data_IF_339098990448
#
_entry.id   IF_339098990448
#
_cell.length_a   1.000
_cell.length_b   1.000
_cell.length_c   1.000
_cell.angle_alpha   90.00
_cell.angle_beta   90.00
_cell.angle_gamma   90.00
#
_symmetry.space_group_name_H-M   'P 1'
#
loop_
_entity.id
_entity.type
_entity.pdbx_description
1 polymer ?
#
# COMPACT_ATOMS: atom_id res chain seq x y z
N UNK A 1 0.60 90.62 8.60
CA UNK A 1 2.03 90.47 9.60
C UNK A 1 1.91 90.18 10.77
N UNK A 2 2.36 89.56 11.14
CA UNK A 2 2.84 89.21 12.48
C UNK A 2 1.75 88.02 13.13
N UNK A 3 2.06 86.67 13.05
CA UNK A 3 2.21 85.64 13.38
C UNK A 3 2.10 85.07 15.08
N UNK A 4 1.23 84.33 15.72
CA UNK A 4 1.62 84.14 17.22
C UNK A 4 0.86 82.81 17.17
N UNK A 5 2.20 81.94 16.98
CA UNK A 5 2.44 80.54 17.03
C UNK A 5 2.05 80.13 18.90
N UNK A 6 0.96 78.92 18.72
CA UNK A 6 0.63 78.54 19.96
C UNK A 6 0.70 76.78 20.04
N UNK A 7 1.84 76.65 20.35
CA UNK A 7 2.21 75.29 20.77
C UNK A 7 1.19 74.56 21.89
N UNK A 8 0.43 73.56 21.69
CA UNK A 8 -0.49 72.44 22.70
C UNK A 8 0.46 71.31 22.50
N UNK A 9 1.55 71.00 23.50
CA UNK A 9 1.97 69.73 24.08
C UNK A 9 0.84 68.86 24.04
N UNK A 10 0.36 68.09 23.39
CA UNK A 10 -0.10 66.63 23.26
C UNK A 10 0.57 65.87 24.32
N UNK A 11 0.56 65.37 25.91
CA UNK A 11 1.06 64.88 26.60
C UNK A 11 0.79 63.16 26.49
N UNK A 12 1.31 62.60 25.62
CA UNK A 12 1.81 60.96 25.59
C UNK A 12 1.38 60.37 26.76
N UNK A 13 0.11 60.04 27.54
CA UNK A 13 -0.39 59.56 28.50
C UNK A 13 0.66 57.65 28.23
N UNK A 14 1.07 57.79 28.74
CA UNK A 14 1.95 56.10 28.75
C UNK A 14 0.85 55.09 28.66
N UNK A 15 0.23 55.41 29.52
CA UNK A 15 -1.44 54.32 29.94
C UNK A 15 -2.07 54.17 28.03
N UNK A 16 -2.00 55.21 27.23
CA UNK A 16 -3.02 54.84 26.42
C UNK A 16 -2.04 53.90 25.52
N UNK A 17 -0.53 53.93 25.50
CA UNK A 17 -0.04 53.31 24.48
C UNK A 17 -0.14 51.54 25.29
N UNK A 18 -0.17 51.37 26.40
CA UNK A 18 -0.20 50.66 27.11
C UNK A 18 -1.77 49.67 27.07
N UNK A 19 -2.97 50.38 26.90
CA UNK A 19 -4.01 49.80 26.47
C UNK A 19 -4.35 49.56 25.06
N UNK A 20 -3.49 50.09 24.09
CA UNK A 20 -3.45 49.80 22.98
C UNK A 20 -2.85 48.62 22.37
N UNK A 21 -1.48 48.49 22.92
CA UNK A 21 -1.20 47.13 23.01
C UNK A 21 -1.43 45.72 23.80
N UNK A 22 -2.10 45.89 25.08
CA UNK A 22 -3.12 45.09 25.36
C UNK A 22 -4.28 44.67 24.64
N UNK A 23 -5.22 45.63 23.88
CA UNK A 23 -6.20 45.04 23.68
C UNK A 23 -5.77 44.26 21.88
N UNK A 24 -4.44 44.71 21.38
CA UNK A 24 -4.23 44.22 19.74
C UNK A 24 -3.66 42.64 20.36
N UNK A 25 -3.54 42.28 21.51
CA UNK A 25 -2.30 41.06 21.71
C UNK A 25 -4.01 40.59 22.12
N UNK A 26 -4.86 41.10 22.75
CA UNK A 26 -6.20 40.18 23.38
C UNK A 26 -6.94 40.23 22.13
N UNK A 27 -6.93 40.80 20.88
CA UNK A 27 -7.71 40.19 19.67
C UNK A 27 -6.88 38.99 19.06
N UNK A 28 -5.99 39.28 18.98
CA UNK A 28 -4.73 38.56 18.26
C UNK A 28 -5.15 36.87 19.18
N UNK A 29 -4.85 37.01 20.24
CA UNK A 29 -5.24 35.94 21.07
C UNK A 29 -6.43 35.33 20.98
N UNK A 30 -8.02 36.00 20.95
CA UNK A 30 -9.23 36.01 20.27
C UNK A 30 -9.02 35.31 19.31
N UNK A 31 -8.48 35.73 17.99
CA UNK A 31 -8.16 35.31 16.35
C UNK A 31 -7.83 33.88 16.51
N UNK A 32 -6.55 34.02 17.14
CA UNK A 32 -5.72 32.27 17.38
C UNK A 32 -6.79 31.79 18.41
N UNK A 33 -7.35 31.92 18.88
CA UNK A 33 -8.43 31.01 19.68
C UNK A 33 -9.86 30.24 19.17
N UNK A 34 -10.50 31.44 18.32
CA UNK A 34 -11.29 31.08 17.37
C UNK A 34 -10.83 30.33 15.87
N UNK A 35 -9.75 30.83 15.58
CA UNK A 35 -8.61 29.67 14.39
C UNK A 35 -8.19 28.60 14.85
N UNK A 36 -7.75 28.39 16.10
CA UNK A 36 -7.69 26.79 16.73
C UNK A 36 -9.11 26.14 17.19
N UNK A 37 -10.07 26.76 17.67
CA UNK A 37 -11.15 26.26 17.36
C UNK A 37 -11.88 25.81 16.12
N UNK A 38 -11.75 26.89 15.19
CA UNK A 38 -12.16 26.57 13.70
C UNK A 38 -10.87 25.58 13.51
N UNK A 39 -10.02 25.50 13.82
CA UNK A 39 -9.21 23.82 13.05
C UNK A 39 -9.23 22.80 13.91
N UNK A 40 -10.68 22.74 14.77
CA UNK A 40 -10.95 21.28 14.79
C UNK A 40 -11.22 20.61 13.97
N UNK A 41 -10.54 19.48 13.78
CA UNK A 41 -10.81 18.48 12.56
C UNK A 41 -12.05 18.14 12.18
N UNK A 42 -13.31 18.82 11.64
CA UNK A 42 -14.32 17.96 10.87
C UNK A 42 -13.82 17.56 9.90
N UNK A 43 -12.55 16.73 9.79
CA UNK A 43 -12.83 15.16 9.28
C UNK A 43 -14.20 15.04 9.23
N UNK A 44 -14.85 15.34 8.21
CA UNK A 44 -16.29 14.49 8.20
C UNK A 44 -16.55 13.06 8.83
N UNK A 45 -17.04 13.49 10.29
CA UNK A 45 -18.02 12.12 10.10
C UNK A 45 -18.66 11.37 9.03
N UNK A 46 -18.03 11.37 8.31
CA UNK A 46 -19.15 10.60 7.27
C UNK A 46 -19.88 9.52 8.10
N UNK A 47 -21.51 9.57 7.55
CA UNK A 47 -21.90 8.51 8.77
C UNK A 47 -21.89 7.09 7.91
N UNK A 48 -20.58 6.06 8.80
CA UNK A 48 -20.44 5.21 8.68
C UNK A 48 -21.28 4.25 9.12
N UNK A 49 -22.83 5.26 9.57
CA UNK A 49 -23.90 4.44 10.17
C UNK A 49 -24.49 4.39 8.57
N UNK A 50 -24.66 4.48 7.36
CA UNK A 50 -25.22 4.52 6.29
C UNK A 50 -24.95 3.10 5.39
N UNK A 51 -24.13 2.48 5.78
CA UNK A 51 -23.28 1.04 4.76
C UNK A 51 -24.62 -0.08 5.11
N UNK A 52 -24.63 -1.22 4.20
CA UNK A 52 -25.08 -2.37 4.77
C UNK A 52 -24.60 -3.08 5.53
N UNK A 53 -23.61 -2.88 5.03
CA UNK A 53 -22.28 -3.97 5.48
C UNK A 53 -21.41 -3.16 6.68
N UNK A 54 -20.80 -3.89 7.59
CA UNK A 54 -19.45 -3.39 8.40
C UNK A 54 -18.41 -4.41 8.78
N UNK A 55 -17.12 -3.84 8.54
CA UNK A 55 -16.51 -4.75 9.50
C UNK A 55 -16.60 -4.88 11.02
N UNK A 56 -16.25 -5.87 11.38
CA UNK A 56 -16.14 -6.29 12.96
C UNK A 56 -15.05 -6.66 12.85
N UNK A 57 -14.23 -6.14 14.37
CA UNK A 57 -13.53 -7.10 15.06
C UNK A 57 -13.70 -8.58 14.94
N UNK A 58 -12.94 -9.21 14.59
CA UNK A 58 -13.43 -11.18 14.89
C UNK A 58 -12.67 -12.05 16.29
N UNK A 59 -10.57 -11.64 15.45
CA UNK A 59 -10.31 -12.27 16.37
C UNK A 59 -8.94 -11.36 16.62
N UNK A 60 -7.61 -11.65 17.36
CA UNK A 60 -6.39 -11.22 17.24
C UNK A 60 -5.29 -12.58 17.06
N UNK A 61 -4.50 -12.22 16.19
CA UNK A 61 -3.19 -13.42 15.84
C UNK A 61 -2.15 -12.35 16.53
N UNK A 62 -0.99 -12.81 17.81
CA UNK A 62 -0.46 -12.91 17.59
C UNK A 62 0.89 -13.91 17.56
N UNK A 63 1.75 -13.29 16.69
CA UNK A 63 3.07 -13.99 15.83
C UNK A 63 4.26 -13.91 17.08
N UNK A 64 4.70 -14.80 17.60
CA UNK A 64 6.02 -14.72 18.73
C UNK A 64 7.11 -14.53 17.57
N UNK A 65 8.24 -13.75 18.00
CA UNK A 65 9.35 -13.47 17.28
C UNK A 65 10.51 -14.41 17.50
N UNK A 66 10.90 -14.98 16.66
CA UNK A 66 12.32 -15.51 16.73
C UNK A 66 13.75 -14.88 17.28
N UNK A 67 13.39 -13.93 16.38
CA UNK A 67 14.37 -12.36 16.63
C UNK A 67 13.97 -11.25 17.00
N UNK A 68 14.04 -10.20 17.78
CA UNK A 68 13.64 -8.38 17.53
C UNK A 68 14.38 -8.02 16.53
N UNK A 69 13.57 -7.59 15.63
CA UNK A 69 14.14 -6.58 14.10
C UNK A 69 13.76 -5.18 14.32
N UNK A 70 14.53 -4.83 14.06
CA UNK A 70 14.47 -3.00 14.00
C UNK A 70 13.38 -3.43 12.87
N UNK A 71 12.50 -2.52 12.62
CA UNK A 71 11.28 -2.14 11.54
C UNK A 71 10.34 -3.28 11.31
N UNK A 72 10.49 -4.12 12.19
CA UNK A 72 9.86 -5.75 11.49
C UNK A 72 8.25 -5.15 10.76
N UNK A 73 7.66 -3.90 11.03
CA UNK A 73 6.57 -3.61 10.37
C UNK A 73 6.52 -3.40 8.80
N UNK A 74 7.92 -3.18 8.47
CA UNK A 74 8.48 -3.31 7.02
C UNK A 74 8.21 -4.38 6.23
N UNK A 75 8.09 -5.72 7.13
CA UNK A 75 7.88 -6.99 6.71
C UNK A 75 6.80 -7.25 6.02
N UNK A 76 6.61 -8.21 4.53
CA UNK A 76 6.11 -8.72 4.19
C UNK A 76 5.43 -9.97 4.75
N UNK A 77 3.70 -10.37 4.83
CA UNK A 77 3.35 -11.04 4.95
C UNK A 77 2.26 -11.44 4.31
N UNK A 78 3.35 -12.86 3.50
CA UNK A 78 2.26 -13.61 2.58
C UNK A 78 1.47 -14.74 3.26
N UNK A 79 0.60 -15.11 2.56
CA UNK A 79 -0.44 -16.37 3.28
C UNK A 79 0.09 -17.78 2.46
N UNK A 80 0.58 -18.67 2.81
CA UNK A 80 0.54 -20.05 1.70
C UNK A 80 -0.60 -20.86 2.25
N UNK A 81 -0.99 -21.60 1.38
CA UNK A 81 -1.50 -22.49 1.53
C UNK A 81 -1.09 -23.62 1.50
N UNK A 82 -0.95 -25.13 2.87
CA UNK A 82 0.23 -26.09 2.93
C UNK A 82 -1.54 -27.24 2.93
N UNK A 83 -0.50 -28.50 2.87
CA UNK A 83 -1.32 -29.72 3.15
C UNK A 83 -2.15 -29.46 4.62
N UNK A 84 -1.24 -29.15 5.34
CA UNK A 84 -1.77 -28.99 7.08
C UNK A 84 -2.11 -27.90 7.24
N UNK A 85 -2.86 -27.55 6.33
CA UNK A 85 -3.53 -25.86 6.66
C UNK A 85 -3.01 -24.47 5.99
N UNK A 86 -3.05 -23.48 6.09
CA UNK A 86 -2.52 -21.79 5.86
C UNK A 86 -1.83 -22.01 7.07
N UNK A 87 -0.41 -21.44 6.14
CA UNK A 87 0.70 -20.70 7.30
C UNK A 87 0.97 -19.29 7.03
N UNK A 88 1.87 -18.50 7.53
CA UNK A 88 2.31 -17.08 7.49
C UNK A 88 3.93 -17.20 6.88
N UNK A 89 4.07 -16.76 5.70
CA UNK A 89 5.90 -16.84 5.74
C UNK A 89 5.91 -15.19 5.44
N UNK A 90 6.60 -14.90 6.63
CA UNK A 90 7.03 -13.55 7.04
C UNK A 90 8.01 -13.30 6.24
N UNK A 91 8.92 -12.27 5.31
CA UNK A 91 9.80 -11.54 4.68
C UNK A 91 10.45 -10.47 5.42
N UNK A 92 11.48 -10.66 6.13
CA UNK A 92 12.03 -9.37 6.69
C UNK A 92 13.25 -8.90 6.13
N UNK A 93 13.53 -8.10 6.18
CA UNK A 93 14.73 -7.34 5.02
C UNK A 93 15.46 -7.71 5.86
N UNK A 94 15.39 -7.81 7.62
CA UNK A 94 16.83 -7.77 8.32
C UNK A 94 17.14 -8.93 9.37
N UNK A 95 16.33 -9.80 8.75
CA UNK A 95 16.62 -10.97 9.37
C UNK A 95 17.24 -12.14 8.49
N UNK A 96 17.81 -13.13 8.27
CA UNK A 96 18.61 -13.99 7.74
C UNK A 96 17.57 -15.16 7.20
N UNK A 97 16.87 -14.56 6.49
CA UNK A 97 16.14 -15.73 5.89
C UNK A 97 14.61 -15.79 5.90
N UNK A 98 13.76 -16.67 5.70
CA UNK A 98 12.37 -16.77 5.45
C UNK A 98 12.04 -17.44 6.79
N UNK A 99 10.77 -16.72 7.52
CA UNK A 99 10.15 -17.38 8.61
C UNK A 99 9.01 -17.60 8.65
N UNK A 100 8.54 -19.34 8.57
CA UNK A 100 7.26 -19.58 8.74
C UNK A 100 6.72 -19.83 9.82
N UNK A 101 5.08 -19.46 9.96
CA UNK A 101 4.48 -19.53 11.01
C UNK A 101 3.41 -20.10 11.01
N UNK A 102 2.79 -20.54 11.92
CA UNK A 102 1.30 -21.38 12.13
C UNK A 102 0.61 -20.47 12.35
N UNK A 103 -0.46 -19.94 11.97
CA UNK A 103 -1.17 -19.13 12.20
C UNK A 103 -2.36 -19.43 13.66
N UNK A 104 -2.54 -20.77 13.46
CA UNK A 104 -3.06 -20.96 14.73
C UNK A 104 -2.58 -21.15 16.32
N UNK A 105 -1.01 -21.19 16.09
CA UNK A 105 -0.55 -21.02 17.22
C UNK A 105 0.54 -20.10 17.35
N UNK A 106 0.76 -19.36 16.45
CA UNK A 106 1.47 -18.23 16.10
C UNK A 106 2.56 -18.49 16.41
N UNK A 107 3.09 -19.58 16.36
CA UNK A 107 4.76 -19.76 17.03
C UNK A 107 5.54 -20.16 15.08
N UNK A 108 6.81 -19.83 15.43
CA UNK A 108 7.36 -19.99 14.42
C UNK A 108 7.53 -21.54 13.92
N UNK A 109 7.04 -22.10 12.82
CA UNK A 109 7.24 -23.46 12.63
C UNK A 109 8.46 -23.64 11.61
N UNK A 110 9.35 -22.90 11.12
CA UNK A 110 10.58 -23.21 10.31
C UNK A 110 11.18 -21.72 9.90
N UNK A 111 12.69 -21.72 10.04
CA UNK A 111 13.50 -20.80 9.82
C UNK A 111 14.17 -21.28 8.38
N UNK A 112 14.11 -20.71 7.17
CA UNK A 112 14.42 -20.85 5.73
C UNK A 112 15.62 -20.21 5.44
N UNK A 113 16.93 -20.63 5.73
CA UNK A 113 17.91 -19.59 5.57
C UNK A 113 18.32 -19.33 4.10
N UNK A 114 18.53 -18.05 3.92
CA UNK A 114 18.79 -17.77 2.89
C UNK A 114 20.46 -17.51 2.40
N UNK A 115 21.26 -17.60 1.58
CA UNK A 115 22.77 -17.38 1.64
C UNK A 115 23.01 -16.02 0.85
N UNK A 116 23.54 -15.65 1.13
CA UNK A 116 24.04 -14.35 0.30
C UNK A 116 25.32 -14.75 -0.55
N UNK A 117 25.87 -15.51 -0.08
CA UNK A 117 27.14 -15.90 -0.93
C UNK A 117 27.14 -17.46 -0.89
N UNK A 118 27.79 -18.27 -1.90
CA UNK A 118 28.32 -19.79 -1.92
C UNK A 118 26.97 -20.13 -2.65
N UNK A 119 27.14 -21.65 -3.30
CA UNK A 119 26.37 -22.33 -4.44
C UNK A 119 24.54 -22.29 -4.09
N UNK A 120 24.15 -21.04 -2.73
CA UNK A 120 22.65 -21.59 -2.80
C UNK A 120 22.41 -19.98 -2.27
N UNK A 121 23.39 -19.02 -3.16
CA UNK A 121 23.60 -17.61 -3.06
C UNK A 121 22.39 -17.25 -3.82
N UNK A 122 21.03 -16.70 -2.98
CA UNK A 122 20.25 -15.90 -3.92
C UNK A 122 20.67 -14.13 -3.69
N UNK A 123 21.54 -13.76 -3.17
CA UNK A 123 21.92 -12.10 -3.57
C UNK A 123 21.54 -11.61 -1.96
N UNK A 124 21.93 -10.38 -1.71
CA UNK A 124 21.80 -9.12 -0.96
C UNK A 124 19.95 -9.36 -0.76
N UNK A 125 19.38 -9.58 0.25
CA UNK A 125 18.10 -9.97 1.03
C UNK A 125 17.57 -8.40 1.64
N UNK A 126 18.31 -7.18 1.37
CA UNK A 126 17.48 -5.99 1.49
C UNK A 126 16.42 -5.58 0.93
N UNK A 127 15.32 -4.36 1.42
CA UNK A 127 13.93 -4.15 0.78
C UNK A 127 13.72 -4.87 -0.12
N UNK A 128 14.23 -5.46 -1.39
CA UNK A 128 13.82 -5.91 -2.77
C UNK A 128 13.86 -7.82 -2.75
N UNK A 129 14.10 -8.53 -1.64
CA UNK A 129 13.76 -9.62 -1.56
C UNK A 129 12.14 -9.76 -1.48
N UNK A 130 11.33 -10.42 -1.85
CA UNK A 130 10.20 -11.13 -1.62
C UNK A 130 10.14 -12.36 -2.26
N UNK A 131 9.20 -13.30 -1.18
CA UNK A 131 9.06 -14.35 -1.17
C UNK A 131 7.87 -14.67 -1.24
N UNK A 132 7.25 -15.80 -1.90
CA UNK A 132 5.79 -16.68 -2.42
C UNK A 132 5.97 -18.52 -1.84
N UNK A 133 5.28 -18.94 -1.21
CA UNK A 133 4.92 -20.22 -1.23
C UNK A 133 4.16 -20.86 -2.75
N UNK A 134 5.34 -21.51 -3.23
CA UNK A 134 5.05 -22.28 -5.05
C UNK A 134 4.13 -23.56 -4.24
N UNK A 135 4.90 -24.81 -3.82
CA UNK A 135 3.96 -25.80 -3.48
C UNK A 135 4.55 -26.21 -2.11
N UNK A 136 4.24 -27.23 -1.69
CA UNK A 136 4.45 -27.67 -0.02
C UNK A 136 6.04 -27.85 0.10
N UNK A 137 6.80 -26.89 0.93
CA UNK A 137 8.42 -27.30 0.58
C UNK A 137 9.10 -26.81 0.00
N UNK A 138 8.34 -25.82 -1.22
CA UNK A 138 9.26 -25.13 -2.47
C UNK A 138 8.58 -23.42 -2.06
N UNK A 139 9.64 -22.72 -2.26
CA UNK A 139 9.28 -20.84 -2.31
C UNK A 139 9.95 -20.65 -3.07
N UNK A 140 9.54 -19.63 -3.75
CA UNK A 140 9.93 -18.29 -4.75
C UNK A 140 10.41 -17.34 -4.43
N UNK A 141 11.68 -17.15 -3.72
CA UNK A 141 12.80 -16.03 -3.73
C UNK A 141 12.56 -15.12 -4.66
N UNK A 142 12.27 -13.97 -4.84
CA UNK A 142 12.22 -13.64 -5.81
C UNK A 142 13.20 -12.01 -5.47
N UNK A 143 14.26 -11.47 -6.31
CA UNK A 143 14.89 -10.51 -7.02
C UNK A 143 14.96 -9.01 -7.59
N UNK A 144 14.23 -8.20 -7.63
CA UNK A 144 13.95 -7.24 -8.54
C UNK A 144 14.46 -6.31 -9.50
N UNK A 145 16.06 -6.45 -8.37
CA UNK A 145 16.81 -5.67 -8.74
C UNK A 145 18.23 -6.14 -9.10
N UNK A 146 19.29 -5.69 -10.01
CA UNK A 146 20.46 -6.71 -10.49
C UNK A 146 21.17 -7.89 -9.49
N UNK A 147 20.98 -8.60 -10.03
CA UNK A 147 20.65 -9.56 -11.34
C UNK A 147 18.79 -9.65 -10.91
N UNK A 148 18.29 -8.91 -12.23
CA UNK A 148 16.23 -9.75 -11.93
C UNK A 148 16.28 -11.06 -11.71
N UNK A 149 15.63 -11.65 -10.94
CA UNK A 149 15.38 -13.38 -11.08
C UNK A 149 14.61 -13.49 -9.99
N UNK A 150 14.29 -14.90 -10.15
CA UNK A 150 13.60 -15.85 -9.53
C UNK A 150 14.18 -17.36 -8.93
N UNK A 151 14.64 -17.07 -7.69
CA UNK A 151 15.03 -18.26 -6.98
C UNK A 151 14.18 -19.29 -6.43
N UNK A 152 13.99 -20.82 -6.86
CA UNK A 152 13.32 -21.45 -6.42
C UNK A 152 13.85 -22.32 -5.37
N UNK A 153 13.54 -22.55 -4.07
CA UNK A 153 14.13 -22.70 -2.82
C UNK A 153 13.69 -23.44 -2.04
N UNK A 154 14.04 -24.84 -1.91
CA UNK A 154 13.37 -25.45 -0.91
C UNK A 154 13.51 -25.28 0.71
N UNK A 155 12.80 -26.17 1.70
CA UNK A 155 12.58 -26.23 3.18
C UNK A 155 13.99 -25.77 4.18
N UNK A 156 15.41 -26.18 2.92
CA UNK A 156 16.27 -26.26 3.41
C UNK A 156 17.01 -25.11 3.02
N UNK A 157 16.73 -24.05 2.25
CA UNK A 157 17.31 -23.01 1.65
C UNK A 157 18.01 -23.47 0.74
N UNK A 158 18.07 -24.49 -0.17
CA UNK A 158 18.62 -24.68 -1.21
C UNK A 158 18.24 -24.17 -2.38
N UNK A 159 19.01 -23.45 -3.14
CA UNK A 159 18.64 -23.57 -4.63
C UNK A 159 18.27 -24.19 -5.43
N UNK A 160 17.09 -25.04 -5.93
CA UNK A 160 17.02 -25.50 -6.88
C UNK A 160 16.97 -24.86 -8.26
N UNK A 161 16.82 -24.02 -8.19
CA UNK A 161 16.50 -23.53 -9.59
C UNK A 161 16.32 -21.91 -9.30
N UNK A 162 17.38 -21.10 -10.43
CA UNK A 162 17.37 -19.90 -11.04
C UNK A 162 16.62 -19.58 -12.00
N UNK A 163 15.79 -18.59 -12.42
CA UNK A 163 15.20 -18.10 -14.02
C UNK A 163 15.75 -16.56 -13.79
N UNK A 164 16.44 -16.62 -14.58
CA UNK A 164 16.97 -14.85 -15.21
C UNK A 164 15.60 -14.12 -16.03
N UNK A 165 15.17 -13.25 -15.15
CA UNK A 165 14.40 -12.44 -16.03
C UNK A 165 14.79 -10.88 -16.86
N UNK A 166 16.24 -10.33 -16.72
CA UNK A 166 16.89 -9.68 -16.80
C UNK A 166 16.30 -9.12 -18.07
N UNK A 167 16.65 -10.17 -19.16
CA UNK A 167 16.40 -10.03 -20.45
C UNK A 167 14.97 -9.15 -20.66
N UNK A 168 14.28 -10.28 -20.26
CA UNK A 168 13.01 -10.08 -20.81
C UNK A 168 11.85 -9.10 -20.15
N UNK A 169 12.69 -8.73 -18.94
CA UNK A 169 11.86 -7.16 -18.29
C UNK A 169 12.62 -6.16 -19.12
N UNK A 170 14.01 -6.28 -19.39
CA UNK A 170 14.44 -4.87 -20.29
C UNK A 170 13.17 -5.13 -21.37
N UNK A 171 12.89 -6.16 -22.02
CA UNK A 171 12.17 -6.13 -23.70
C UNK A 171 11.17 -5.47 -22.93
N UNK A 172 10.65 -6.05 -21.96
CA UNK A 172 9.01 -5.68 -21.72
C UNK A 172 8.90 -4.03 -21.28
N UNK A 173 9.65 -3.56 -20.73
CA UNK A 173 10.16 -2.51 -19.88
C UNK A 173 9.53 -2.23 -18.59
N UNK A 174 9.88 -3.80 -17.50
CA UNK A 174 9.09 -3.60 -16.66
C UNK A 174 9.65 -4.44 -16.33
N UNK A 175 10.37 -3.77 -14.52
CA UNK A 175 10.87 -4.72 -13.10
C UNK A 175 9.31 -5.19 -12.59
N UNK A 176 9.45 -6.54 -12.32
CA UNK A 176 8.44 -7.42 -11.73
C UNK A 176 9.34 -6.77 -10.25
N UNK A 177 8.43 -6.38 -9.63
CA UNK A 177 8.14 -5.72 -8.49
C UNK A 177 7.14 -6.32 -7.23
N UNK A 178 6.93 -6.53 -6.08
CA UNK A 178 6.06 -6.93 -5.25
C UNK A 178 6.51 -5.77 -3.86
N UNK A 179 5.51 -5.59 -3.11
CA UNK A 179 5.87 -4.61 -2.04
C UNK A 179 4.84 -5.22 -0.72
N UNK A 180 5.04 -4.72 0.45
CA UNK A 180 4.25 -4.72 1.68
C UNK A 180 2.42 -4.98 1.21
N UNK A 181 2.40 -4.26 -0.11
CA UNK A 181 0.46 -3.61 -0.37
C UNK A 181 1.10 -4.54 -1.76
N UNK A 182 1.67 -4.93 -2.68
CA UNK A 182 1.26 -5.70 -4.04
C UNK A 182 2.23 -7.24 -3.50
N UNK A 183 1.17 -8.30 -3.31
CA UNK A 183 1.72 -9.42 -2.93
C UNK A 183 1.77 -10.34 -4.13
N UNK A 184 2.89 -11.64 -4.31
CA UNK A 184 3.36 -12.40 -5.16
C UNK A 184 1.73 -13.48 -5.52
N UNK A 185 1.00 -14.11 -6.00
CA UNK A 185 0.24 -14.90 -6.37
C UNK A 185 0.69 -16.00 -6.97
N UNK A 186 0.10 -16.84 -6.66
CA UNK A 186 0.48 -18.33 -7.18
C UNK A 186 -1.00 -18.86 -7.83
N UNK A 187 -1.02 -19.37 -8.97
CA UNK A 187 -1.85 -19.66 -9.66
C UNK A 187 -1.50 -20.40 -10.74
N UNK A 188 -2.66 -22.24 -10.55
CA UNK A 188 -2.26 -23.04 -11.90
C UNK A 188 -0.74 -23.29 -12.47
N UNK A 189 0.44 -23.68 -11.06
CA UNK A 189 1.58 -23.40 -11.29
C UNK A 189 2.45 -22.26 -11.77
N UNK A 190 1.73 -21.50 -11.77
CA UNK A 190 2.40 -20.02 -12.06
C UNK A 190 2.56 -18.84 -11.15
N UNK A 191 3.52 -17.82 -10.74
CA UNK A 191 3.66 -16.96 -9.85
C UNK A 191 3.37 -15.98 -10.97
N UNK A 192 2.47 -14.78 -10.03
CA UNK A 192 1.88 -13.42 -11.38
C UNK A 192 2.69 -12.82 -10.28
N UNK A 193 3.41 -11.56 -10.10
CA UNK A 193 3.84 -10.13 -9.57
C UNK A 193 3.19 -9.48 -10.40
N UNK A 194 3.45 -7.96 -9.60
CA UNK A 194 3.20 -7.45 -10.66
C UNK A 194 4.65 -6.07 -10.69
N UNK A 195 4.29 -5.54 -11.54
CA UNK A 195 5.65 -4.30 -11.98
C UNK A 195 5.40 -2.96 -12.16
N UNK A 196 6.49 -2.61 -11.84
CA UNK A 196 7.06 -0.77 -12.18
C UNK A 196 7.12 -0.93 -13.50
N UNK A 197 7.88 -0.20 -14.33
CA UNK A 197 8.57 0.47 -15.22
C UNK A 197 9.79 0.82 -14.83
N UNK A 198 10.65 0.15 -15.97
CA UNK A 198 12.17 -0.18 -15.67
C UNK A 198 12.91 1.01 -15.87
N UNK A 199 12.23 2.27 -16.58
CA UNK A 199 12.93 3.49 -16.83
C UNK A 199 11.48 4.72 -17.18
N UNK A 200 10.37 4.83 -16.20
CA UNK A 200 9.22 5.55 -16.59
C UNK A 200 9.62 7.47 -17.04
N UNK A 201 11.14 7.64 -17.29
CA UNK A 201 11.59 8.57 -17.58
C UNK A 201 11.79 8.61 -18.95
N UNK A 202 12.20 7.76 -19.61
CA UNK A 202 13.03 7.12 -20.68
C UNK A 202 11.55 6.87 -21.46
N UNK A 203 10.35 6.50 -21.52
CA UNK A 203 9.40 6.07 -22.63
C UNK A 203 7.95 7.54 -22.63
N UNK A 204 8.09 7.86 -23.61
CA UNK A 204 6.85 8.35 -23.67
C UNK A 204 5.77 7.26 -24.54
N UNK A 205 5.50 5.88 -23.58
CA UNK A 205 4.21 5.69 -22.65
C UNK A 205 2.73 5.47 -23.53
N UNK A 206 2.73 5.13 -23.95
CA UNK A 206 1.58 4.83 -23.86
C UNK A 206 1.48 3.04 -22.92
N UNK A 207 1.33 3.43 -21.74
CA UNK A 207 1.15 2.36 -20.28
C UNK A 207 0.35 1.38 -20.87
N UNK A 208 -0.68 2.03 -21.58
CA UNK A 208 -1.82 0.46 -21.64
C UNK A 208 -1.40 0.03 -22.66
N UNK A 209 -0.33 -0.11 -23.57
CA UNK A 209 0.52 -1.12 -24.38
C UNK A 209 1.81 -1.82 -23.47
N UNK A 210 2.06 -1.32 -22.17
CA UNK A 210 2.94 -1.80 -21.60
C UNK A 210 1.93 -2.97 -20.43
N UNK A 211 2.88 -3.90 -19.98
CA UNK A 211 2.30 -5.09 -19.43
C UNK A 211 2.59 -4.71 -17.87
N UNK A 212 1.51 -4.95 -16.99
CA UNK A 212 2.00 -4.55 -15.66
C UNK A 212 2.23 -5.92 -15.00
N UNK A 213 2.16 -7.07 -15.19
CA UNK A 213 2.18 -8.45 -14.49
C UNK A 213 3.04 -9.67 -15.16
N UNK A 214 3.99 -9.75 -14.49
CA UNK A 214 4.71 -11.08 -14.89
C UNK A 214 3.91 -12.12 -14.54
N UNK A 215 4.18 -13.13 -15.48
CA UNK A 215 3.41 -14.19 -15.14
C UNK A 215 4.48 -15.58 -15.44
N UNK A 216 5.10 -15.81 -14.50
CA UNK A 216 6.13 -16.86 -14.24
C UNK A 216 6.18 -18.33 -13.95
N UNK A 217 6.18 -19.87 -14.67
CA UNK A 217 5.71 -20.48 -14.83
C UNK A 217 7.34 -21.43 -14.34
N UNK A 218 7.61 -21.26 -12.80
CA UNK A 218 8.65 -22.06 -12.13
C UNK A 218 9.24 -23.46 -12.83
N UNK A 219 8.42 -24.13 -13.20
CA UNK A 219 8.72 -25.94 -13.80
C UNK A 219 9.20 -25.76 -14.85
N UNK A 220 8.83 -24.93 -15.30
CA UNK A 220 9.31 -24.78 -16.86
C UNK A 220 10.00 -23.92 -17.10
N UNK A 221 10.05 -23.00 -16.27
CA UNK A 221 10.95 -21.35 -16.83
C UNK A 221 10.37 -20.49 -17.68
N UNK A 222 8.84 -20.79 -18.22
CA UNK A 222 8.27 -19.71 -19.41
C UNK A 222 7.93 -18.69 -18.47
N UNK A 223 8.11 -17.06 -18.89
CA UNK A 223 8.04 -15.82 -18.52
C UNK A 223 7.62 -14.82 -19.14
N UNK A 224 6.41 -14.58 -19.11
CA UNK A 224 5.77 -14.02 -20.05
C UNK A 224 4.86 -12.57 -18.96
N UNK A 225 4.94 -11.41 -20.04
CA UNK A 225 4.81 -10.44 -19.38
C UNK A 225 3.10 -9.45 -20.10
N UNK A 226 2.24 -9.83 -19.15
CA UNK A 226 0.88 -10.38 -19.13
C UNK A 226 -0.08 -8.64 -18.88
N UNK A 227 -1.42 -8.67 -19.06
CA UNK A 227 -2.18 -7.59 -18.01
C UNK A 227 -1.52 -6.40 -18.47
N UNK A 228 -1.98 -5.36 -19.35
CA UNK A 228 -1.84 -4.08 -19.86
C UNK A 228 -2.01 -2.93 -18.35
N UNK A 229 -1.19 -2.16 -18.64
CA UNK A 229 -1.75 -1.21 -17.57
C UNK A 229 -2.87 -0.51 -17.93
N UNK A 230 -3.90 0.13 -17.04
CA UNK A 230 -5.13 1.04 -17.80
C UNK A 230 -4.87 2.10 -17.98
N UNK A 231 -5.94 2.47 -18.84
CA UNK A 231 -5.55 3.67 -19.79
C UNK A 231 -5.17 5.14 -19.01
N UNK A 232 -5.80 5.04 -17.31
CA UNK A 232 -5.50 6.25 -16.62
C UNK A 232 -3.87 6.22 -16.79
N UNK A 233 -3.21 5.16 -16.50
CA UNK A 233 -1.69 5.91 -16.87
C UNK A 233 -1.30 6.46 -17.96
N UNK A 234 -1.98 6.17 -19.07
CA UNK A 234 -1.62 7.33 -20.24
C UNK A 234 -1.73 8.59 -20.07
N UNK A 235 -2.80 9.03 -19.19
CA UNK A 235 -2.90 10.31 -18.78
C UNK A 235 -1.50 11.26 -18.75
N UNK A 236 -0.36 10.98 -17.77
CA UNK A 236 0.57 11.49 -17.52
C UNK A 236 1.78 10.69 -16.62
N UNK A 237 2.29 11.23 -16.19
CA UNK A 237 3.81 11.02 -15.55
C UNK A 237 3.11 10.95 -13.87
N UNK A 238 3.65 9.69 -13.17
CA UNK A 238 3.24 9.45 -11.72
C UNK A 238 4.43 9.52 -10.96
N UNK A 239 5.98 9.31 -11.28
CA UNK A 239 6.98 8.89 -10.78
C UNK A 239 7.76 8.38 -11.33
N UNK A 240 9.11 7.80 -10.97
CA UNK A 240 10.19 7.17 -10.86
C UNK A 240 11.00 6.37 -9.61
N UNK A 241 10.43 7.33 -9.03
CA UNK A 241 11.27 6.60 -7.27
C UNK A 241 10.17 6.09 -6.36
N UNK A 242 9.08 5.92 -6.63
CA UNK A 242 7.54 5.75 -6.09
C UNK A 242 6.90 4.79 -6.94
N UNK A 243 7.96 3.27 -6.88
CA UNK A 243 7.28 2.03 -7.72
C UNK A 243 6.11 2.00 -7.44
N UNK A 244 5.33 2.22 -5.92
CA UNK A 244 3.83 1.63 -5.44
C UNK A 244 2.96 2.33 -6.44
N UNK A 245 3.15 3.44 -7.01
CA UNK A 245 2.33 4.26 -7.93
C UNK A 245 2.14 3.26 -8.96
N UNK A 246 2.98 2.16 -9.41
CA UNK A 246 2.72 1.70 -10.70
C UNK A 246 1.99 0.52 -9.99
N UNK A 247 2.59 -0.46 -9.43
CA UNK A 247 2.54 -1.88 -8.53
C UNK A 247 1.28 -1.86 -8.93
N UNK A 248 0.80 -2.93 -9.52
CA UNK A 248 -0.85 -3.43 -9.14
C UNK A 248 -0.30 -4.50 -7.90
N UNK A 249 -1.86 -4.53 -7.30
CA UNK A 249 -1.96 -5.74 -6.14
C UNK A 249 -2.73 -6.65 -6.85
N UNK A 250 -2.46 -8.13 -6.58
CA UNK A 250 -3.20 -8.82 -7.30
C UNK A 250 -3.63 -9.68 -6.14
N UNK A 251 -4.76 -10.28 -6.27
CA UNK A 251 -5.34 -11.39 -5.50
C UNK A 251 -6.49 -12.49 -5.97
N UNK A 252 -5.99 -14.26 -5.59
CA UNK A 252 -6.43 -15.17 -6.27
C UNK A 252 -7.75 -15.42 -5.31
N UNK A 253 -8.70 -15.32 -5.52
CA UNK A 253 -10.52 -15.96 -4.88
C UNK A 253 -9.97 -17.11 -5.71
N UNK A 254 -9.45 -18.48 -4.64
CA UNK A 254 -9.33 -19.57 -5.43
C UNK A 254 -11.06 -20.24 -5.22
N UNK A 255 -11.97 -19.94 -4.43
CA UNK A 255 -13.19 -20.46 -4.35
C UNK A 255 -13.97 -20.25 -5.64
N UNK A 256 -13.97 -19.01 -6.49
CA UNK A 256 -14.38 -18.77 -8.14
C UNK A 256 -13.07 -19.55 -9.09
N UNK A 257 -12.15 -19.57 -8.74
CA UNK A 257 -10.96 -19.18 -9.86
C UNK A 257 -10.69 -18.29 -10.06
N UNK A 258 -10.57 -16.79 -9.34
CA UNK A 258 -10.35 -16.20 -10.07
C UNK A 258 -9.49 -14.72 -9.93
N UNK A 259 -8.76 -14.52 -10.54
CA UNK A 259 -7.71 -13.14 -10.12
C UNK A 259 -7.67 -11.49 -10.51
N UNK A 260 -7.97 -10.92 -8.93
CA UNK A 260 -8.52 -9.67 -9.19
C UNK A 260 -7.17 -8.97 -9.23
N UNK A 261 -7.28 -7.92 -10.16
CA UNK A 261 -5.87 -7.04 -10.26
C UNK A 261 -6.50 -5.54 -9.98
N UNK A 262 -5.83 -4.67 -9.04
CA UNK A 262 -6.33 -3.33 -8.79
C UNK A 262 -4.95 -2.34 -8.60
N UNK A 263 -4.97 -0.93 -9.43
CA UNK A 263 -3.66 -0.64 -9.84
C UNK A 263 -3.92 0.83 -8.77
N UNK A 264 -3.02 1.44 -7.97
CA UNK A 264 -3.21 2.39 -6.97
C UNK A 264 -3.93 3.88 -7.66
N UNK A 265 -3.65 4.47 -8.91
CA UNK A 265 -4.26 5.27 -9.46
C UNK A 265 -5.70 4.93 -10.16
N UNK A 266 -5.62 4.16 -10.05
CA UNK A 266 -7.37 3.27 -11.50
C UNK A 266 -7.90 2.99 -10.32
N UNK A 267 -9.11 3.72 -10.33
CA UNK A 267 -10.71 3.04 -9.75
C UNK A 267 -11.27 2.05 -10.60
N UNK A 268 -10.87 1.22 -11.73
CA UNK A 268 -11.32 0.31 -12.43
C UNK A 268 -10.04 -0.85 -11.51
N UNK A 269 -11.23 -1.85 -11.14
CA UNK A 269 -10.35 -3.50 -10.94
C UNK A 269 -10.70 -4.52 -12.12
N UNK A 270 -9.79 -5.34 -12.30
CA UNK A 270 -10.19 -6.20 -13.31
C UNK A 270 -10.38 -7.20 -13.09
N UNK A 271 -11.12 -8.19 -13.45
CA UNK A 271 -11.31 -9.60 -12.92
C UNK A 271 -10.84 -10.84 -14.29
N UNK A 272 -9.97 -11.81 -14.23
CA UNK A 272 -9.24 -12.60 -14.64
C UNK A 272 -9.79 -13.98 -14.36
N UNK A 273 -10.28 -14.87 -15.40
CA UNK A 273 -9.34 -16.75 -14.85
C UNK A 273 -8.31 -17.09 -14.74
N UNK A 274 -8.22 -17.89 -14.43
CA UNK A 274 -6.51 -18.78 -14.44
C UNK A 274 -5.84 -18.51 -15.43
N UNK A 275 -6.43 -18.77 -16.52
CA UNK A 275 -5.77 -18.29 -17.97
C UNK A 275 -5.82 -17.39 -18.44
N UNK A 276 -5.80 -16.27 -17.66
CA UNK A 276 -5.50 -14.90 -17.85
C UNK A 276 -6.53 -14.40 -18.74
N UNK A 277 -7.42 -14.70 -19.27
CA UNK A 277 -8.85 -13.97 -19.85
C UNK A 277 -9.16 -13.02 -18.75
N UNK A 278 -9.61 -11.73 -19.49
CA UNK A 278 -10.99 -11.18 -18.67
C UNK A 278 -11.98 -11.75 -18.82
N UNK A 279 -12.54 -11.73 -17.22
CA UNK A 279 -13.90 -11.70 -17.20
C UNK A 279 -14.87 -10.68 -16.75
N UNK A 280 -14.34 -10.01 -16.12
CA UNK A 280 -14.94 -8.34 -16.00
C UNK A 280 -14.04 -7.53 -15.64
N UNK A 281 -14.90 -6.23 -15.98
CA UNK A 281 -14.27 -5.05 -15.43
C UNK A 281 -15.16 -4.06 -14.39
N UNK A 282 -14.78 -3.70 -13.35
CA UNK A 282 -15.73 -3.05 -12.33
C UNK A 282 -14.94 -1.90 -12.01
N UNK A 283 -15.99 -1.04 -12.05
CA UNK A 283 -15.67 0.71 -11.70
C UNK A 283 -15.90 0.54 -10.17
N UNK A 284 -14.73 0.91 -9.05
CA UNK A 284 -15.18 0.76 -7.83
C UNK A 284 -14.07 1.86 -7.21
N UNK A 285 -14.72 3.86 -7.41
CA UNK A 285 -14.56 4.47 -7.45
C UNK A 285 -15.15 4.93 -5.73
N UNK A 286 -14.56 6.17 -5.10
CA UNK A 286 -14.70 5.95 -3.68
C UNK A 286 -14.72 7.87 -3.79
N UNK A 287 -15.52 8.64 -2.50
CA UNK A 287 -15.57 9.93 -2.04
C UNK A 287 -14.55 10.12 -1.39
N UNK A 288 -13.62 8.89 -1.01
CA UNK A 288 -12.59 9.14 -0.08
C UNK A 288 -11.53 10.34 -0.49
N UNK A 289 -10.89 10.36 -1.38
CA UNK A 289 -10.11 11.03 -1.83
C UNK A 289 -10.13 11.44 -3.47
N UNK A 290 -9.71 12.27 -3.95
CA UNK A 290 -9.97 12.51 -5.49
C UNK A 290 -8.83 11.53 -6.26
N UNK A 291 -9.41 11.02 -7.16
CA UNK A 291 -8.51 10.45 -8.32
C UNK A 291 -7.21 11.02 -8.25
N UNK A 292 -5.95 10.42 -8.61
CA UNK A 292 -4.55 10.87 -8.37
C UNK A 292 -4.53 11.55 -10.12
N UNK A 293 -4.33 12.87 -10.02
CA UNK A 293 -3.82 13.27 -10.83
C UNK A 293 -2.68 13.03 -11.24
N UNK A 294 -2.10 13.08 -12.19
CA UNK A 294 -0.84 12.97 -12.71
C UNK A 294 -0.23 14.42 -12.29
N UNK A 295 1.07 14.64 -12.05
CA UNK A 295 1.97 15.70 -11.59
C UNK A 295 2.54 16.35 -13.00
N UNK A 296 2.84 15.73 -13.94
CA UNK A 296 2.42 16.50 -15.57
C UNK A 296 1.68 16.13 -16.65
N UNK A 297 0.81 16.77 -16.86
CA UNK A 297 0.06 16.83 -17.99
C UNK A 297 1.20 16.94 -19.17
N UNK A 298 1.04 15.79 -19.85
CA UNK A 298 1.80 15.60 -21.19
C UNK A 298 3.53 15.49 -20.83
N UNK A 299 4.03 14.66 -20.38
CA UNK A 299 5.55 14.32 -20.04
C UNK A 299 6.00 14.91 -20.93
N UNK A 300 7.79 15.67 -21.17
CA UNK A 300 8.83 16.17 -21.99
C UNK A 300 8.75 14.89 -22.95
N UNK A 301 8.95 15.32 -24.88
CA UNK A 301 9.86 13.94 -25.40
C UNK A 301 10.52 12.77 -24.87
N UNK A 302 10.52 11.83 -25.46
CA UNK A 302 11.51 10.42 -25.20
C UNK A 302 13.38 10.95 -25.18
N UNK A 303 13.64 12.13 -25.54
CA UNK A 303 14.70 12.20 -25.56
C UNK A 303 15.22 13.15 -24.71
N UNK A 304 14.71 13.31 -23.70
CA UNK A 304 15.30 14.45 -22.60
C UNK A 304 14.80 13.65 -21.08
N UNK A 305 15.89 13.49 -20.23
CA UNK A 305 15.27 12.84 -19.16
C UNK A 305 14.74 13.97 -18.27
N UNK A 306 14.24 13.73 -17.45
CA UNK A 306 13.16 14.49 -16.24
C UNK A 306 14.24 14.91 -15.47
N UNK A 307 14.27 16.25 -15.43
CA UNK A 307 15.26 17.40 -14.69
C UNK A 307 14.84 16.54 -12.87
N UNK A 308 15.90 16.96 -12.22
CA UNK A 308 15.90 16.59 -10.77
C UNK A 308 14.85 17.38 -10.26
N UNK A 309 14.28 18.54 -10.66
CA UNK A 309 13.15 19.41 -9.86
C UNK A 309 11.98 18.48 -10.24
N UNK A 310 11.69 17.96 -11.48
CA UNK A 310 10.56 17.15 -12.10
C UNK A 310 10.38 16.17 -10.88
N UNK A 311 11.29 15.10 -10.72
CA UNK A 311 11.62 14.15 -10.14
C UNK A 311 11.47 14.44 -8.24
N UNK A 312 11.94 15.88 -7.83
CA UNK A 312 11.45 16.47 -6.63
C UNK A 312 9.82 16.95 -6.32
N UNK A 313 9.38 17.29 -7.33
CA UNK A 313 7.71 17.97 -7.57
C UNK A 313 7.08 16.14 -7.59
N UNK A 314 7.79 15.34 -7.98
CA UNK A 314 6.83 14.61 -8.61
C UNK A 314 6.79 13.00 -6.80
N UNK A 315 8.07 13.26 -6.00
CA UNK A 315 8.26 12.32 -4.99
C UNK A 315 7.12 13.32 -3.84
N UNK A 316 6.96 14.93 -4.19
CA UNK A 316 5.93 15.14 -2.68
C UNK A 316 4.77 15.01 -3.81
N UNK A 317 4.55 15.40 -4.66
CA UNK A 317 2.84 14.51 -5.03
C UNK A 317 2.67 13.48 -4.61
N UNK A 318 3.36 12.07 -4.95
CA UNK A 318 3.13 10.84 -4.37
C UNK A 318 3.32 10.93 -3.28
N UNK A 319 4.11 11.86 -2.25
CA UNK A 319 3.85 11.44 -0.53
C UNK A 319 2.69 12.07 0.06
N UNK A 320 2.15 12.85 -0.79
CA UNK A 320 0.99 14.04 -0.39
C UNK A 320 -0.29 13.56 -1.01
N UNK A 321 -0.48 12.74 -2.10
CA UNK A 321 -1.39 12.16 -2.51
C UNK A 321 -2.29 10.83 -2.32
N UNK A 322 -3.37 10.16 -2.04
CA UNK A 322 -3.85 9.14 -1.66
C UNK A 322 -4.00 8.29 -2.62
N UNK A 323 -3.72 6.90 -2.67
CA UNK A 323 -4.15 5.84 -3.27
C UNK A 323 -4.39 4.46 -2.98
N UNK A 324 -4.81 3.72 -3.82
CA UNK A 324 -5.43 2.46 -3.42
C UNK A 324 -4.01 1.52 -3.70
N UNK A 325 -3.83 0.47 -2.75
CA UNK A 325 -2.43 -0.04 -2.39
C UNK A 325 -2.16 -1.59 -2.30
N UNK A 326 -4.24 -2.13 -1.79
CA UNK A 326 -4.14 -3.86 -1.73
C UNK A 326 -5.34 -4.08 -2.12
N UNK A 327 -5.70 -5.19 -2.63
CA UNK A 327 -7.15 -5.82 -2.58
C UNK A 327 -7.60 -7.29 -2.12
N UNK A 328 -8.60 -7.77 -1.87
CA UNK A 328 -8.80 -8.84 -1.11
C UNK A 328 -10.30 -9.13 -1.88
N UNK A 329 -10.83 -10.22 -1.32
CA UNK A 329 -12.38 -11.02 -1.69
C UNK A 329 -12.32 -11.30 -0.82
N UNK A 330 -13.49 -10.88 -0.29
CA UNK A 330 -14.44 -11.51 1.20
C UNK A 330 -15.50 -11.91 0.69
N UNK A 331 -16.11 -12.90 1.43
CA UNK A 331 -17.60 -13.38 0.39
C UNK A 331 -19.00 -13.37 2.21
N UNK A 332 -20.02 -12.75 2.05
CA UNK A 332 -20.84 -12.91 3.22
C UNK A 332 -22.39 -13.16 2.39
N UNK A 333 -22.38 -14.28 3.17
CA UNK A 333 -24.04 -14.80 2.36
C UNK A 333 -23.74 -15.48 0.85
N UNK A 334 -22.54 -15.75 0.59
CA UNK A 334 -22.32 -16.21 -1.12
C UNK A 334 -22.21 -15.17 -1.53
N UNK A 335 -22.35 -14.33 -1.27
CA UNK A 335 -21.89 -13.07 -2.58
C UNK A 335 -20.63 -12.67 -1.90
N UNK A 336 -19.70 -12.17 -2.84
CA UNK A 336 -18.14 -11.81 -3.21
C UNK A 336 -18.04 -10.23 -3.17
N UNK A 337 -17.56 -9.74 -2.20
CA UNK A 337 -17.33 -8.07 -1.88
C UNK A 337 -15.68 -7.96 -2.26
N UNK A 338 -15.05 -7.15 -2.97
CA UNK A 338 -14.27 -6.69 -3.19
C UNK A 338 -13.74 -6.08 -2.57
N UNK A 339 -12.59 -5.76 -1.32
CA UNK A 339 -12.26 -5.24 -0.71
C UNK A 339 -10.76 -4.37 -0.95
N UNK A 340 -10.83 -3.26 -1.34
CA UNK A 340 -9.26 -2.19 -1.54
C UNK A 340 -9.28 -1.78 -0.37
N UNK A 341 -7.84 -1.50 -0.36
CA UNK A 341 -7.22 -1.08 1.01
C UNK A 341 -6.53 0.21 -0.06
N UNK A 342 -6.02 1.05 0.42
CA UNK A 342 -6.26 2.46 0.80
C UNK A 342 -5.33 3.47 1.66
N UNK A 343 -4.07 3.90 1.17
CA UNK A 343 -3.67 4.75 2.04
C UNK A 343 -3.82 5.81 2.03
N UNK A 344 -4.14 6.64 2.75
CA UNK A 344 -4.39 8.29 2.96
C UNK A 344 -3.57 9.19 3.97
N UNK A 345 -2.61 9.52 2.94
CA UNK A 345 -1.77 10.61 2.79
C UNK A 345 -1.87 12.06 3.49
N UNK A 346 -1.38 12.51 3.96
CA UNK A 346 -1.20 14.33 4.19
C UNK A 346 -1.23 15.24 2.99
N UNK A 347 -1.93 16.67 3.11
CA UNK A 347 -2.11 16.63 1.98
C UNK A 347 -0.69 17.74 1.63
N UNK A 348 -0.27 18.39 0.95
CA UNK A 348 1.04 19.16 0.18
C UNK A 348 1.35 19.70 1.68
N UNK A 349 0.88 20.62 2.30
CA UNK A 349 0.33 21.83 3.44
C UNK A 349 0.99 20.80 4.38
N UNK A 350 0.15 19.98 5.10
CA UNK A 350 0.72 19.14 6.00
C UNK A 350 1.76 18.52 6.28
N UNK A 351 1.90 17.87 4.95
CA UNK A 351 3.29 17.22 4.58
C UNK A 351 4.88 18.07 4.79
N UNK A 352 4.48 19.49 4.34
CA UNK A 352 5.76 20.84 4.23
C UNK A 352 5.81 21.35 5.70
N UNK A 353 4.71 21.28 6.33
CA UNK A 353 4.50 21.23 8.21
C UNK A 353 4.64 20.45 8.79
N UNK A 354 5.60 19.10 8.31
CA UNK A 354 6.20 18.19 8.96
C UNK A 354 5.67 17.16 9.45
N UNK A 355 4.14 16.79 8.97
CA UNK A 355 3.43 15.42 8.85
C UNK A 355 3.24 14.60 7.94
N UNK A 356 4.93 14.09 7.73
CA UNK A 356 5.39 13.07 6.68
C UNK A 356 4.50 11.69 7.02
N UNK A 357 3.95 10.92 7.92
CA UNK A 357 3.18 9.89 8.06
C UNK A 357 1.74 9.78 7.44
N UNK A 358 1.75 8.26 7.44
CA UNK A 358 0.10 8.30 6.91
C UNK A 358 -0.77 8.66 7.73
N UNK A 359 -2.05 9.32 7.13
CA UNK A 359 -3.03 9.24 8.22
C UNK A 359 -3.85 8.45 8.81
N UNK A 360 -3.76 7.37 7.88
CA UNK A 360 -4.55 6.37 7.76
C UNK A 360 -4.35 5.51 6.93
N UNK A 361 -5.36 4.49 7.17
CA UNK A 361 -5.16 2.82 6.33
C UNK A 361 -6.60 3.30 6.08
N UNK A 362 -7.63 3.22 5.16
CA UNK A 362 -9.13 2.61 4.83
C UNK A 362 -9.76 1.63 3.79
N UNK A 363 -10.32 0.68 4.61
CA UNK A 363 -10.60 -0.67 3.80
C UNK A 363 -12.18 0.17 3.28
N UNK A 364 -12.24 -0.47 1.82
CA UNK A 364 -13.60 -0.59 1.25
C UNK A 364 -14.06 -1.62 0.70
N UNK A 365 -15.14 -2.00 1.44
CA UNK A 365 -15.69 -3.26 0.54
C UNK A 365 -16.96 -2.90 -0.68
N UNK A 366 -16.09 -3.26 -2.03
CA UNK A 366 -17.33 -2.85 -2.63
C UNK A 366 -18.34 -4.34 -3.50
N UNK A 367 -19.62 -4.35 -4.07
CA UNK A 367 -19.81 -5.48 -4.55
C UNK A 367 -19.53 -5.56 -5.87
N UNK A 368 -18.85 -6.85 -5.89
CA UNK A 368 -18.07 -7.52 -7.10
C UNK A 368 -18.45 -7.19 -7.98
N UNK A 369 -19.84 -7.22 -7.99
CA UNK A 369 -20.21 -7.19 -9.55
C UNK A 369 -20.77 -5.65 -10.11
N UNK A 370 -20.96 -4.92 -8.95
CA UNK A 370 -21.93 -3.38 -9.64
C UNK A 370 -20.72 -2.47 -9.39
N UNK A 371 -20.16 -2.75 -8.38
CA UNK A 371 -19.29 -1.94 -7.88
C UNK A 371 -19.20 -0.62 -6.68
N UNK A 372 -20.98 -1.04 -6.22
CA UNK A 372 -21.26 -0.13 -5.30
C UNK A 372 -20.34 -0.08 -3.98
N UNK A 373 -20.03 1.01 -3.28
CA UNK A 373 -19.51 0.78 -2.21
C UNK A 373 -20.96 0.57 -1.21
N UNK A 374 -20.02 -0.91 -0.17
CA UNK A 374 -21.05 -1.22 0.34
C UNK A 374 -20.47 -1.52 2.35
N UNK A 375 -19.46 -1.47 2.54
CA UNK A 375 -18.88 -0.99 3.56
C UNK A 375 -17.52 0.06 3.86
N UNK A 376 -16.96 0.42 4.77
CA UNK A 376 -15.85 1.20 4.89
C UNK A 376 -14.93 1.20 6.52
N UNK A 377 -14.23 0.52 6.45
CA UNK A 377 -13.53 0.62 8.10
C UNK A 377 -11.91 2.01 7.95
N UNK A 378 -12.09 2.75 8.81
CA UNK A 378 -10.82 3.69 8.95
C UNK A 378 -10.12 2.79 10.15
N UNK A 379 -8.47 2.79 9.43
CA UNK A 379 -7.79 2.24 10.87
C UNK A 379 -6.58 3.64 10.80
N UNK A 380 -6.85 4.07 12.21
CA UNK A 380 -5.93 5.21 12.66
C UNK A 380 -4.60 4.66 12.88
N UNK A 381 -3.62 5.40 12.16
CA UNK A 381 -1.89 4.75 12.12
C UNK A 381 -1.59 5.28 13.38
N UNK A 382 -1.81 6.09 14.27
CA UNK A 382 -1.83 5.63 16.03
C UNK A 382 -1.80 4.50 16.53
N UNK A 383 -2.48 3.70 16.17
CA UNK A 383 -2.78 1.95 16.61
C UNK A 383 -2.29 1.27 15.43
N UNK A 384 -3.05 1.07 13.81
CA UNK A 384 -2.80 0.44 12.97
C UNK A 384 -1.34 0.28 12.41
N UNK A 385 -1.00 -0.37 11.59
CA UNK A 385 -0.19 -0.45 10.64
C UNK A 385 0.01 -1.26 9.62
N UNK A 386 1.16 -1.34 8.50
CA UNK A 386 0.96 -2.00 7.97
C UNK A 386 2.00 -3.06 8.39
N UNK A 387 2.32 -4.88 8.29
CA UNK A 387 1.40 -5.34 6.68
C UNK A 387 -0.29 -5.59 7.15
N UNK A 388 -0.94 -5.32 6.36
CA UNK A 388 -2.34 -6.04 6.14
C UNK A 388 -2.40 -7.00 5.34
N UNK A 389 -3.04 -8.25 5.68
CA UNK A 389 -3.28 -9.52 5.22
C UNK A 389 -4.34 -10.16 5.25
N UNK A 390 -4.69 -11.15 4.40
CA UNK A 390 -6.17 -11.99 4.25
C UNK A 390 -5.92 -13.24 4.09
N UNK A 391 -6.62 -14.00 5.52
CA UNK A 391 -6.31 -15.20 6.48
C UNK A 391 -7.99 -15.51 6.59
N UNK A 392 -8.13 -16.67 6.09
CA UNK A 392 -9.75 -17.45 6.27
C UNK A 392 -10.44 -16.80 6.28
N UNK A 393 -10.82 -15.71 5.23
CA UNK A 393 -12.14 -14.80 5.14
C UNK A 393 -11.96 -13.79 5.69
N UNK A 394 -10.86 -13.82 6.03
CA UNK A 394 -10.42 -12.20 7.53
C UNK A 394 -9.36 -11.68 6.67
N UNK A 395 -9.54 -10.27 7.07
CA UNK A 395 -8.18 -8.92 6.81
C UNK A 395 -7.92 -9.19 8.55
N UNK A 396 -6.58 -9.15 8.43
CA UNK A 396 -5.66 -9.10 9.62
C UNK A 396 -5.06 -7.45 9.16
N UNK A 397 -4.97 -6.37 10.34
CA UNK A 397 -3.88 -5.99 10.20
C UNK A 397 -3.32 -5.39 11.47
N UNK A 398 -2.13 -4.59 11.12
CA UNK A 398 -0.93 -5.06 12.06
C UNK A 398 -1.52 -3.85 13.29
N UNK A 399 -1.59 -4.16 14.67
CA UNK A 399 -1.46 -3.39 16.04
C UNK A 399 0.00 -3.25 16.37
N UNK A 400 0.55 -2.14 15.43
CA UNK A 400 1.54 -1.13 16.46
C UNK A 400 1.77 -0.49 17.65
N UNK A 401 0.40 -0.36 17.98
CA UNK A 401 0.61 0.08 19.61
C UNK A 401 0.55 -1.28 20.83
N UNK A 402 0.07 -2.34 20.05
CA UNK A 402 0.25 -3.32 20.63
C UNK A 402 1.78 -4.03 20.82
N UNK A 403 2.36 -3.95 19.82
CA UNK A 403 3.98 -4.22 19.55
C UNK A 403 4.74 -3.43 20.46
N UNK A 404 4.39 -1.99 20.04
CA UNK A 404 5.68 -1.13 21.44
C UNK A 404 5.43 -1.41 22.66
N UNK A 405 4.38 -2.23 23.07
CA UNK A 405 4.29 -2.62 24.50
C UNK A 405 5.04 -4.35 24.88
N UNK A 406 5.31 -5.00 23.61
CA UNK A 406 5.92 -6.49 23.61
C UNK A 406 6.15 -6.67 22.34
N UNK A 407 7.72 -5.80 22.40
CA UNK A 407 8.88 -6.00 21.64
C UNK A 407 9.57 -7.96 20.98
N UNK A 408 8.62 -8.55 21.67
CA UNK A 408 8.75 -10.42 21.07
C UNK A 408 7.73 -10.42 20.37
N UNK A 409 6.96 -9.51 20.19
CA UNK A 409 5.29 -10.42 19.35
C UNK A 409 4.76 -9.38 18.61
N UNK A 410 4.78 -10.06 17.28
CA UNK A 410 3.48 -8.96 16.18
C UNK A 410 1.88 -9.30 16.41
N UNK A 411 1.28 -8.19 16.62
CA UNK A 411 0.08 -8.46 16.87
C UNK A 411 -0.81 -8.07 15.20
N UNK A 412 -1.68 -8.66 15.40
CA UNK A 412 -2.61 -7.91 14.27
C UNK A 412 -4.05 -8.51 14.38
N UNK A 413 -5.11 -7.65 14.44
CA UNK A 413 -6.13 -7.80 14.50
C UNK A 413 -7.14 -8.16 13.22
N UNK A 414 -7.91 -9.20 12.92
CA UNK A 414 -8.73 -9.72 12.09
C UNK A 414 -9.79 -9.22 11.99
N UNK A 415 -10.47 -8.81 10.77
CA UNK A 415 -11.33 -7.70 10.76
C UNK A 415 -12.27 -8.82 10.14
N UNK A 416 -13.86 -9.03 10.03
CA UNK A 416 -14.45 -10.00 9.23
C UNK A 416 -15.89 -8.64 8.37
N UNK A 417 -16.54 -8.75 7.10
CA UNK A 417 -17.14 -8.58 7.10
C UNK A 417 -18.65 -8.75 7.12
N UNK A 418 -19.42 -8.29 7.97
CA UNK A 418 -21.25 -8.66 8.56
C UNK A 418 -22.38 -7.64 8.05
N UNK A 419 -22.92 -8.25 8.08
CA UNK A 419 -24.53 -7.60 7.74
C UNK A 419 -24.83 -7.11 8.88
N UNK A 420 -25.34 -5.70 8.64
CA UNK A 420 -26.04 -4.81 9.84
C UNK A 420 -27.37 -5.79 10.19
N UNK A 421 -27.40 -6.21 11.08
CA UNK A 421 -28.84 -6.41 11.64
C UNK A 421 -29.48 -4.90 11.99
N UNK A 422 -30.47 -4.70 11.37
CA UNK A 422 -31.27 -3.39 11.38
C UNK A 422 -31.81 -4.15 12.96
N UNK A 423 -31.52 -3.30 13.54
CA UNK A 423 -32.52 -3.81 15.20
C UNK A 423 -33.82 -2.97 15.29
N UNK A 424 -34.96 -3.76 14.45
CA UNK A 424 -35.97 -3.48 14.23
C UNK A 424 -36.90 -2.75 15.59
N UNK A 425 -36.89 -1.42 15.49
CA UNK A 425 -38.35 -1.15 16.80
C UNK A 425 -38.94 -1.48 16.31
#
# INVERSE_FOLDING_TARGET
>A
MDAVFISLAFCHSPMFHWLSTFFNRLIIWLVLLLVVAGCSSEASKEDVSAFPLRFEPADTLRLTLSQTAPNIWEALVNTCAGESGASLLLVDPYLPGLQVYDPATGQPVQTIPLETEGPNDVGQIAHNLQAACLEAGLFGVYKSFTPIALFVVNDRGEVIRKIDLTEKAHQAHIVPFASETSRPVVVGGKLLVGGYPYAPEQVGLIFSRIPSVCSMDWKSGTVDFVIPFPSVYDQGFYGVTMPWKYTPSLFFDQSRGHIWVSWPVSDTVLCFNPSLELLTRVPMSTGLFKPDIPFLESPPPLDQPYSRAMVEQEDLHSLTHSEWQQIFVMEQEGVPYVVRMAMMRPGQDEYMGGKKGLKAIVLVAFDAKTGEEKARLLLDTSKWALPVFFLDGRIYAGRADWSDEDEDHMYFEGFELVRRVSMGG
#
